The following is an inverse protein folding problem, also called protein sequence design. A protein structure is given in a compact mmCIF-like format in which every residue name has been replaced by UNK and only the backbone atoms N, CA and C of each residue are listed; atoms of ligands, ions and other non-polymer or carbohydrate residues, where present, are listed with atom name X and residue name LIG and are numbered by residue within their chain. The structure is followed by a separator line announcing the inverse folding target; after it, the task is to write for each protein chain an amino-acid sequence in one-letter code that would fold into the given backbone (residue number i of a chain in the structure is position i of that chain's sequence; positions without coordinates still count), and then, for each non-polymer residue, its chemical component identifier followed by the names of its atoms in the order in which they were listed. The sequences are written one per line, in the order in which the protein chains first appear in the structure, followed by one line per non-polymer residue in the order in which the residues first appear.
data_IF_656331978522
#
_entry.id   IF_656331978522
#
_cell.length_a   1.000
_cell.length_b   1.000
_cell.length_c   1.000
_cell.angle_alpha   90.00
_cell.angle_beta   90.00
_cell.angle_gamma   90.00
#
_symmetry.space_group_name_H-M   'P 1'
#
loop_
_entity.id
_entity.type
_entity.pdbx_description
1 polymer ?
#
# COMPACT_ATOMS: atom_id res chain seq x y z
N UNK A 1 13.42 -18.95 -1.16
CA UNK A 1 12.00 -17.16 -1.55
C UNK A 1 12.39 -15.70 -1.68
N UNK A 2 13.37 -15.38 -1.15
CA UNK A 2 14.31 -13.84 -1.48
C UNK A 2 15.18 -14.15 -2.57
N UNK A 3 16.06 -14.87 -2.46
CA UNK A 3 16.54 -15.32 -3.58
C UNK A 3 15.92 -15.41 -5.17
N UNK A 4 15.02 -16.08 -5.06
CA UNK A 4 14.03 -15.60 -6.42
C UNK A 4 13.75 -14.57 -6.56
N UNK A 5 13.44 -14.00 -5.78
CA UNK A 5 12.67 -12.07 -5.65
C UNK A 5 13.90 -11.33 -6.30
N UNK A 6 15.40 -11.60 -5.50
CA UNK A 6 16.14 -11.09 -6.57
C UNK A 6 16.59 -11.43 -7.78
N UNK A 7 16.48 -12.76 -8.08
CA UNK A 7 17.04 -13.28 -9.28
C UNK A 7 16.04 -12.63 -10.68
N UNK A 8 14.48 -12.67 -10.26
CA UNK A 8 13.69 -12.53 -11.15
C UNK A 8 14.15 -10.83 -10.91
N UNK A 9 14.29 -10.00 -9.57
CA UNK A 9 14.40 -8.38 -10.37
C UNK A 9 15.48 -8.08 -11.09
N UNK A 10 16.93 -9.10 -10.94
CA UNK A 10 17.65 -9.00 -12.03
C UNK A 10 17.26 -8.99 -13.43
N UNK A 11 16.55 -10.53 -13.83
CA UNK A 11 16.16 -10.36 -15.04
C UNK A 11 15.33 -9.91 -15.88
N UNK A 12 14.25 -8.85 -14.62
CA UNK A 12 13.46 -7.91 -15.08
C UNK A 12 14.34 -6.48 -15.56
N UNK A 13 15.37 -6.75 -14.69
CA UNK A 13 16.25 -5.43 -15.12
C UNK A 13 16.75 -4.92 -16.34
N UNK A 14 17.61 -6.60 -16.62
CA UNK A 14 18.15 -7.05 -18.05
C UNK A 14 17.10 -6.58 -19.24
N UNK A 15 16.24 -7.66 -18.73
CA UNK A 15 15.58 -7.66 -20.23
C UNK A 15 14.34 -5.82 -20.16
N UNK A 16 13.66 -6.38 -21.12
CA UNK A 16 12.35 -5.03 -21.27
C UNK A 16 10.87 -5.00 -20.68
N UNK A 17 11.12 -5.82 -19.83
CA UNK A 17 9.52 -6.00 -19.01
C UNK A 17 9.21 -5.63 -17.58
N UNK A 18 8.50 -6.01 -17.32
CA UNK A 18 7.61 -5.61 -16.09
C UNK A 18 7.29 -7.05 -15.62
N UNK A 19 7.18 -7.28 -13.74
CA UNK A 19 6.72 -8.16 -13.45
C UNK A 19 5.70 -7.47 -12.00
N UNK A 20 4.64 -8.15 -11.72
CA UNK A 20 3.85 -7.56 -10.83
C UNK A 20 3.89 -9.08 -9.95
N UNK A 21 3.57 -8.63 -8.33
CA UNK A 21 3.22 -9.82 -7.47
C UNK A 21 2.76 -9.43 -6.94
N UNK A 22 1.61 -9.92 -6.36
CA UNK A 22 0.16 -10.20 -5.56
C UNK A 22 0.50 -11.30 -4.79
N UNK A 23 0.03 -10.91 -3.42
CA UNK A 23 -0.58 -11.67 -2.18
C UNK A 23 -1.00 -10.94 -1.47
N UNK A 24 -1.47 -11.91 -0.57
CA UNK A 24 -2.92 -11.58 0.46
C UNK A 24 -1.25 -11.39 1.59
N UNK A 25 -1.66 -10.90 2.92
CA UNK A 25 -0.67 -10.58 3.89
C UNK A 25 -0.67 -11.86 4.53
N UNK A 26 -1.92 -12.49 4.85
CA UNK A 26 -2.25 -13.28 5.52
C UNK A 26 -1.32 -15.00 4.94
N UNK A 27 -0.66 -14.40 4.38
CA UNK A 27 0.28 -15.67 3.90
C UNK A 27 1.62 -15.43 4.00
N UNK A 28 1.69 -14.38 4.39
CA UNK A 28 3.53 -13.83 4.24
C UNK A 28 3.76 -13.89 5.77
N UNK A 29 4.43 -13.79 6.01
CA UNK A 29 5.06 -13.73 7.90
C UNK A 29 5.59 -11.81 7.34
N UNK A 30 5.15 -11.38 8.70
CA UNK A 30 5.58 -9.91 8.86
C UNK A 30 7.36 -9.10 8.27
N UNK A 31 7.85 -10.61 8.93
CA UNK A 31 9.45 -10.13 8.95
C UNK A 31 9.73 -10.53 6.72
N UNK A 32 9.06 -11.60 6.91
CA UNK A 32 9.42 -12.01 5.07
C UNK A 32 8.76 -10.84 4.27
N UNK A 33 7.50 -10.07 4.47
CA UNK A 33 6.64 -9.10 4.04
C UNK A 33 7.48 -7.73 3.87
N UNK A 34 8.11 -7.39 5.02
CA UNK A 34 9.50 -6.40 5.17
C UNK A 34 10.45 -7.14 4.32
N UNK A 35 11.29 -7.70 4.25
CA UNK A 35 11.70 -7.51 3.42
C UNK A 35 11.65 -7.82 1.86
N UNK A 36 10.78 -8.06 1.79
CA UNK A 36 10.48 -7.94 0.12
C UNK A 36 10.01 -6.59 -0.06
N UNK A 37 9.27 -5.60 0.50
CA UNK A 37 9.09 -4.07 0.30
C UNK A 37 10.45 -3.41 0.21
N UNK A 38 11.43 -3.99 0.62
CA UNK A 38 12.56 -3.32 0.59
C UNK A 38 13.73 -3.36 -0.68
N UNK A 39 13.54 -4.63 -0.96
CA UNK A 39 13.34 -5.12 -2.46
C UNK A 39 12.39 -4.44 -3.58
N UNK A 40 11.12 -4.30 -3.66
CA UNK A 40 10.38 -3.79 -4.65
C UNK A 40 10.74 -2.42 -5.33
N UNK A 41 10.62 -2.17 -6.62
CA UNK A 41 10.82 -0.93 -6.88
C UNK A 41 9.37 0.13 -6.63
N UNK A 42 8.11 -0.22 -6.99
CA UNK A 42 6.98 -0.06 -6.34
C UNK A 42 6.11 -1.09 -5.43
N UNK A 43 5.78 -0.24 -4.88
CA UNK A 43 4.44 -1.17 -3.64
C UNK A 43 3.72 -0.35 -3.54
N UNK A 44 2.28 -0.95 -3.55
CA UNK A 44 0.95 -0.89 -3.15
C UNK A 44 0.36 -1.43 -2.29
N UNK A 45 -0.30 -0.99 -1.65
CA UNK A 45 -1.26 -1.86 0.02
C UNK A 45 -2.29 -1.27 -1.04
N UNK A 46 -3.32 -2.09 -1.22
CA UNK A 46 -5.18 -2.45 -1.63
C UNK A 46 -5.59 -3.18 -0.14
N UNK A 47 -6.62 -1.72 0.31
CA UNK A 47 -7.42 -1.93 1.64
C UNK A 47 -8.66 -1.79 1.08
N UNK A 48 -9.60 -2.98 1.70
CA UNK A 48 -10.62 -2.98 1.43
C UNK A 48 -11.66 -2.02 2.68
N UNK A 49 -12.85 -1.14 2.27
CA UNK A 49 -13.55 -0.57 3.46
C UNK A 49 -14.25 -1.33 4.55
N UNK A 50 -14.00 -1.27 5.53
CA UNK A 50 -14.46 -2.25 6.70
C UNK A 50 -16.33 -2.24 6.96
N UNK A 51 -16.97 -3.30 7.32
CA UNK A 51 -18.32 -3.10 7.02
C UNK A 51 -18.81 -2.00 8.05
N UNK A 52 -17.99 -1.66 8.90
CA UNK A 52 -18.47 -0.39 9.73
C UNK A 52 -18.43 0.90 8.93
N UNK A 53 -17.86 0.76 8.02
CA UNK A 53 -17.33 2.21 7.52
C UNK A 53 -18.31 2.22 5.85
N UNK A 54 -18.96 1.03 5.70
CA UNK A 54 -20.23 0.98 4.89
C UNK A 54 -21.92 1.96 5.37
N UNK A 55 -21.84 1.75 6.26
CA UNK A 55 -22.96 2.53 6.90
C UNK A 55 -23.04 3.80 6.56
N UNK A 56 -21.64 4.35 6.89
CA UNK A 56 -21.14 6.10 6.72
C UNK A 56 -21.78 5.93 5.05
N UNK A 57 -20.98 5.16 4.30
CA UNK A 57 -21.05 5.57 2.93
C UNK A 57 -22.25 5.52 2.36
N UNK A 58 -23.27 4.71 2.64
CA UNK A 58 -24.35 4.94 2.63
C UNK A 58 -24.99 6.22 2.47
N UNK A 59 -24.87 6.90 3.72
CA UNK A 59 -24.59 8.40 3.89
C UNK A 59 -24.41 9.31 3.41
N UNK A 60 -23.26 8.95 2.87
CA UNK A 60 -22.39 9.96 1.79
C UNK A 60 -22.63 9.12 0.34
N UNK A 61 -23.27 9.76 -0.50
CA UNK A 61 -23.51 9.60 -1.73
C UNK A 61 -22.11 9.21 -2.67
N UNK A 62 -21.13 10.02 -2.42
CA UNK A 62 -20.00 10.18 -2.96
C UNK A 62 -19.31 8.80 -2.67
N UNK A 63 -19.88 8.00 -1.33
CA UNK A 63 -18.80 6.67 -1.02
C UNK A 63 -19.90 5.58 -1.16
N UNK A 64 -20.38 5.39 -2.10
CA UNK A 64 -21.32 4.38 -2.65
C UNK A 64 -21.25 3.51 -3.51
N UNK A 65 -20.08 4.15 -4.40
CA UNK A 65 -19.25 3.57 -5.59
C UNK A 65 -18.11 2.89 -4.82
N UNK A 66 -17.49 2.93 -3.64
CA UNK A 66 -16.24 3.01 -3.56
C UNK A 66 -16.21 1.34 -2.88
N UNK A 67 -15.45 0.49 -3.47
CA UNK A 67 -15.10 -0.42 -2.94
C UNK A 67 -13.62 -0.89 -1.91
N UNK A 68 -12.67 0.16 -2.09
CA UNK A 68 -11.49 0.46 -1.61
C UNK A 68 -10.49 1.52 -1.66
N UNK A 69 -9.29 1.74 -0.84
CA UNK A 69 -8.72 2.28 -1.23
C UNK A 69 -7.30 1.56 -1.53
N UNK A 70 -6.24 2.94 -2.39
CA UNK A 70 -5.33 2.07 -3.01
C UNK A 70 -4.64 3.16 -2.69
N UNK A 71 -3.51 2.41 -1.63
CA UNK A 71 -2.66 3.06 -1.14
C UNK A 71 -0.75 3.09 -2.03
N UNK A 72 -0.06 4.06 -2.04
CA UNK A 72 0.76 3.81 -2.80
C UNK A 72 1.92 4.02 -2.04
N UNK A 73 2.94 3.50 -1.34
CA UNK A 73 3.99 3.60 -0.16
C UNK A 73 4.78 3.71 -0.67
N UNK A 74 5.95 3.44 -2.22
CA UNK A 74 6.75 3.38 -2.77
C UNK A 74 6.76 3.58 -3.97
N UNK A 75 7.65 4.70 -4.89
CA UNK A 75 7.51 4.54 -6.17
C UNK A 75 9.61 4.66 -6.33
N UNK A 76 10.00 4.12 -6.43
CA UNK A 76 11.20 4.12 -6.78
C UNK A 76 11.39 4.44 -7.93
N UNK A 77 12.28 5.62 -8.41
CA UNK A 77 12.91 5.89 -9.54
C UNK A 77 14.51 5.39 -10.19
N UNK A 78 14.76 4.93 -10.89
CA UNK A 78 16.08 4.55 -11.27
C UNK A 78 16.52 5.29 -12.05
N UNK A 79 18.74 5.60 -11.08
CA UNK A 79 19.31 6.65 -11.74
C UNK A 79 18.34 8.11 -11.30
N UNK A 80 17.75 7.90 -10.25
CA UNK A 80 17.53 9.14 -9.78
C UNK A 80 17.78 9.25 -8.73
N UNK A 81 19.12 10.23 -7.92
CA UNK A 81 18.85 10.65 -6.31
C UNK A 81 17.44 11.55 -5.79
N UNK A 82 16.77 11.63 -6.36
CA UNK A 82 15.53 12.74 -6.23
C UNK A 82 14.36 11.50 -6.31
N UNK A 83 13.17 11.63 -4.86
CA UNK A 83 12.18 10.45 -4.80
C UNK A 83 11.20 11.22 -5.81
N UNK A 84 10.34 10.08 -6.21
CA UNK A 84 9.28 11.05 -6.36
C UNK A 84 8.45 11.55 -5.24
N UNK A 85 8.02 12.79 -5.89
CA UNK A 85 6.94 13.27 -4.67
C UNK A 85 5.48 13.17 -5.61
N UNK A 86 4.54 12.19 -5.06
CA UNK A 86 3.30 12.19 -5.75
C UNK A 86 2.49 13.18 -5.05
N UNK A 87 1.35 13.13 -5.80
CA UNK A 87 0.38 14.58 -5.68
C UNK A 87 -0.31 14.02 -4.32
N UNK A 88 -1.01 12.68 -4.58
CA UNK A 88 -1.25 11.74 -3.47
C UNK A 88 -0.91 10.34 -3.50
N UNK A 89 -0.85 9.82 -2.63
CA UNK A 89 -0.81 8.72 -1.74
C UNK A 89 -1.94 7.43 -1.73
N UNK A 90 -2.60 8.17 -1.82
CA UNK A 90 -4.18 7.12 -1.26
C UNK A 90 -5.24 7.68 -2.65
N UNK A 91 -5.80 6.74 -3.33
CA UNK A 91 -6.61 6.84 -4.30
C UNK A 91 -8.02 5.90 -3.67
N UNK A 92 -8.86 6.27 -4.19
CA UNK A 92 -10.25 5.63 -3.91
C UNK A 92 -10.72 4.81 -5.19
N UNK A 93 -10.53 3.24 -4.59
CA UNK A 93 -11.14 2.39 -5.44
C UNK A 93 -12.71 2.57 -5.81
N UNK A 94 -12.79 2.85 -7.34
CA UNK A 94 -14.63 2.82 -7.34
C UNK A 94 -14.67 1.80 -8.66
N UNK A 95 -15.73 1.05 -8.74
CA UNK A 95 -16.46 0.07 -9.79
C UNK A 95 -17.44 0.33 -10.60
N UNK A 96 -17.09 1.05 -11.66
CA UNK A 96 -18.05 1.50 -12.14
C UNK A 96 -18.67 0.65 -13.45
N UNK A 97 -20.10 -0.02 -13.50
CA UNK A 97 -20.94 -0.72 -13.83
C UNK A 97 -20.70 -2.21 -14.26
N UNK A 98 -19.63 -2.25 -13.06
CA UNK A 98 -19.02 -4.39 -12.79
C UNK A 98 -17.79 -4.29 -13.57
N UNK A 99 -17.56 -3.17 -14.65
CA UNK A 99 -16.64 -3.55 -15.59
C UNK A 99 -15.16 -2.69 -15.95
N UNK A 100 -15.52 -1.23 -15.15
CA UNK A 100 -14.81 -0.43 -15.38
C UNK A 100 -14.14 -0.34 -13.86
N UNK A 101 -12.52 -0.66 -13.51
CA UNK A 101 -12.08 0.26 -12.01
C UNK A 101 -11.60 1.65 -12.21
N UNK A 102 -11.92 2.70 -11.46
CA UNK A 102 -11.56 3.57 -12.24
C UNK A 102 -10.81 4.42 -10.39
N UNK A 103 -9.48 4.72 -10.68
CA UNK A 103 -9.46 5.24 -9.16
C UNK A 103 -9.32 6.66 -9.28
N UNK A 104 -9.41 7.21 -8.17
CA UNK A 104 -9.89 8.88 -8.01
C UNK A 104 -8.87 9.32 -6.87
N UNK A 105 -8.39 10.46 -6.84
CA UNK A 105 -7.76 11.06 -5.49
C UNK A 105 -8.61 11.48 -4.96
N UNK A 106 -8.47 11.28 -3.44
CA UNK A 106 -8.98 10.73 -2.02
C UNK A 106 -8.50 12.39 -1.58
N UNK A 107 -9.26 13.31 -1.60
CA UNK A 107 -9.50 14.87 -1.05
C UNK A 107 -9.49 14.55 0.66
N UNK A 108 -8.27 14.27 1.25
CA UNK A 108 -8.11 14.62 2.77
C UNK A 108 -8.13 15.58 3.17
N UNK A 109 -8.32 16.18 4.08
CA UNK A 109 -7.78 17.52 4.75
C UNK A 109 -6.40 17.16 5.43
N UNK A 110 -5.62 17.55 5.52
CA UNK A 110 -4.25 17.23 5.93
C UNK A 110 -4.65 16.60 7.56
N UNK A 111 -4.22 15.23 7.87
CA UNK A 111 -4.04 15.12 9.17
C UNK A 111 -3.19 15.81 9.74
N UNK A 112 -3.48 17.06 10.40
CA UNK A 112 -2.66 17.64 11.47
C UNK A 112 -2.21 16.67 12.42
N UNK A 113 -0.67 16.45 12.82
CA UNK A 113 0.37 16.19 13.43
C UNK A 113 0.39 16.23 14.56
N UNK A 114 -0.74 16.30 15.17
CA UNK A 114 -0.96 16.40 17.11
C UNK A 114 -0.88 14.77 17.82
N UNK A 115 0.30 14.20 17.68
CA UNK A 115 0.64 13.34 19.21
C UNK A 115 2.01 14.17 19.77
N UNK A 116 1.71 15.37 20.29
CA UNK A 116 2.88 15.75 21.28
C UNK A 116 2.84 14.71 22.53
N UNK A 117 3.58 13.88 22.74
CA UNK A 117 4.02 13.44 23.79
C UNK A 117 5.71 13.17 24.20
N UNK A 118 6.00 14.59 24.42
CA UNK A 118 7.39 14.63 24.92
C UNK A 118 7.87 14.85 26.30
N UNK A 119 7.47 13.66 27.38
CA UNK A 119 7.85 13.09 28.44
C UNK A 119 7.78 12.13 28.85
N UNK A 120 9.59 12.08 29.40
CA UNK A 120 10.59 10.10 29.57
C UNK A 120 9.40 9.33 30.87
N UNK A 121 10.35 8.30 31.12
CA UNK A 121 9.97 7.17 32.01
C UNK A 121 9.51 6.38 31.84
N UNK A 122 10.69 5.64 32.09
CA UNK A 122 9.95 3.80 32.02
C UNK A 122 9.21 3.30 32.77
N UNK A 123 8.90 2.14 32.50
CA UNK A 123 7.31 1.31 32.85
C UNK A 123 6.90 0.12 32.47
N UNK A 124 7.31 -0.96 32.91
CA UNK A 124 6.84 -2.20 32.47
C UNK A 124 5.92 -3.22 31.99
N UNK A 125 6.02 -4.15 31.54
CA UNK A 125 4.97 -5.63 31.36
C UNK A 125 3.19 -5.50 30.47
N UNK A 126 3.60 -5.85 30.08
CA UNK A 126 2.12 -6.97 29.52
C UNK A 126 0.73 -6.21 29.20
N UNK A 127 -0.05 -6.43 28.06
CA UNK A 127 -1.51 -6.32 27.68
C UNK A 127 -1.94 -7.04 26.19
N UNK A 128 -1.83 -8.09 25.59
CA UNK A 128 -2.34 -8.83 24.82
C UNK A 128 -3.74 -7.62 24.76
N UNK A 129 -3.39 -7.06 23.18
CA UNK A 129 -4.46 -6.74 22.56
C UNK A 129 -4.22 -7.04 20.83
N UNK A 130 -5.15 -7.85 20.69
CA UNK A 130 -5.94 -8.68 19.27
C UNK A 130 -5.69 -7.35 18.42
N UNK A 131 -4.88 -7.07 17.28
CA UNK A 131 -5.21 -5.96 16.15
C UNK A 131 -6.06 -6.71 15.01
N UNK A 132 -7.62 -6.35 14.92
CA UNK A 132 -8.19 -6.72 14.01
C UNK A 132 -7.18 -6.76 12.60
N UNK A 133 -7.32 -8.07 12.13
CA UNK A 133 -6.33 -8.05 10.95
C UNK A 133 -6.46 -7.26 9.50
N UNK A 134 -5.96 -6.06 9.42
CA UNK A 134 -6.37 -5.09 8.09
C UNK A 134 -5.77 -6.14 6.74
N UNK A 135 -6.78 -6.75 6.09
CA UNK A 135 -6.37 -7.37 5.16
C UNK A 135 -5.89 -5.95 3.44
N UNK A 136 -4.61 -6.44 4.20
CA UNK A 136 -3.78 -5.24 3.29
C UNK A 136 -2.81 -6.44 1.97
N UNK A 137 -3.78 -6.51 0.87
CA UNK A 137 -3.20 -6.77 -0.09
C UNK A 137 -1.71 -6.21 -0.87
N UNK A 138 -0.85 -6.99 -0.52
CA UNK A 138 0.46 -5.93 -0.86
C UNK A 138 0.84 -6.54 -2.08
N UNK A 139 0.72 -5.63 -2.91
CA UNK A 139 0.98 -5.65 -4.50
C UNK A 139 2.53 -4.93 -4.86
N UNK A 140 3.62 -5.54 -5.53
CA UNK A 140 4.16 -5.37 -5.68
C UNK A 140 4.84 -5.67 -7.35
N UNK A 141 5.84 -4.27 -7.67
CA UNK A 141 6.03 -3.99 -8.97
C UNK A 141 7.26 -4.05 -9.41
N UNK A 142 7.56 -4.54 -10.33
CA UNK A 142 9.00 -4.45 -11.15
C UNK A 142 8.86 -3.58 -12.18
N UNK A 143 9.52 -2.68 -12.45
CA UNK A 143 9.33 -1.06 -13.78
C UNK A 143 10.83 -1.49 -14.30
N UNK A 144 11.05 -1.59 -15.20
CA UNK A 144 12.32 -0.77 -15.79
C UNK A 144 11.89 0.20 -16.66
N UNK A 145 12.49 1.44 -16.17
CA UNK A 145 12.34 2.97 -16.61
C UNK A 145 12.96 2.75 -17.77
N UNK A 146 12.30 3.32 -19.63
CA UNK A 146 13.41 3.29 -20.65
C UNK A 146 13.91 4.69 -20.21
N UNK A 147 15.31 4.99 -20.47
CA UNK A 147 15.89 6.38 -20.84
C UNK A 147 15.28 6.57 -22.52
#
# INVERSE_FOLDING_TARGET
MLSFIRSLKSMVRSSNAVAVITFSPSLVSPSIAKRWQHLADTLLSVRAIPDEDKELANLLTSYQDMVGLLNVHKVARLNTQVPVILEATTFSLKLKKRRSLVLECLNQAPIDGSSGSSYGTSGSCSGSTKPGIPICSKSFFFRKHRL
#
